data_IF_147373766406
#
_entry.id   IF_147373766406
#
_cell.length_a   1.000
_cell.length_b   1.000
_cell.length_c   1.000
_cell.angle_alpha   90.00
_cell.angle_beta   90.00
_cell.angle_gamma   90.00
#
_symmetry.space_group_name_H-M   'P 1'
#
loop_
_entity.id
_entity.type
_entity.pdbx_description
1 polymer ?
#
# COMPACT_ATOMS: atom_id res chain seq x y z
N UNK A 1 -16.10 -11.70 10.77
CA UNK A 1 -15.77 -11.72 12.34
C UNK A 1 -14.24 -12.10 12.02
N UNK A 2 -13.50 -12.75 11.46
CA UNK A 2 -12.23 -13.06 11.72
C UNK A 2 -11.28 -11.45 12.00
N UNK A 3 -10.79 -10.38 10.95
CA UNK A 3 -10.56 -9.86 10.79
C UNK A 3 -10.71 -8.43 12.41
N UNK A 4 -12.28 -8.21 12.34
CA UNK A 4 -12.21 -7.19 13.63
C UNK A 4 -11.81 -8.19 14.84
N UNK A 5 -12.10 -9.31 15.37
CA UNK A 5 -11.34 -10.05 16.65
C UNK A 5 -9.58 -10.17 16.33
N UNK A 6 -8.64 -9.68 15.60
CA UNK A 6 -7.53 -9.70 15.31
C UNK A 6 -7.33 -8.63 15.72
N UNK A 7 -8.32 -7.27 14.81
CA UNK A 7 -8.17 -5.96 15.60
C UNK A 7 -8.39 -5.81 16.89
N UNK A 8 -9.44 -6.53 17.66
CA UNK A 8 -9.62 -6.35 18.73
C UNK A 8 -8.25 -6.82 19.49
N UNK A 9 -7.73 -8.20 19.24
CA UNK A 9 -6.71 -8.57 20.38
C UNK A 9 -5.36 -7.79 20.09
N UNK A 10 -4.75 -6.95 18.78
CA UNK A 10 -3.78 -6.03 19.05
C UNK A 10 -4.67 -4.92 19.57
N UNK A 11 -5.29 -4.35 19.28
CA UNK A 11 -5.89 -3.42 20.24
C UNK A 11 -5.19 -3.73 22.25
N UNK A 12 -5.65 -4.98 22.65
CA UNK A 12 -5.39 -4.93 24.09
C UNK A 12 -4.35 -5.34 24.03
N UNK A 13 -3.62 -5.87 22.99
CA UNK A 13 -2.04 -6.02 23.76
C UNK A 13 -1.59 -4.66 23.59
N UNK A 14 -1.49 -3.74 22.41
CA UNK A 14 -1.19 -2.23 22.41
C UNK A 14 -1.65 -1.45 24.06
N UNK A 15 -2.45 -2.03 24.54
CA UNK A 15 -2.56 -1.58 26.24
C UNK A 15 -1.85 -1.98 26.98
N UNK A 16 -1.87 -3.53 26.93
CA UNK A 16 -0.63 -4.27 27.70
C UNK A 16 0.37 -3.51 27.73
N UNK A 17 1.21 -3.35 26.44
CA UNK A 17 2.51 -2.93 26.23
C UNK A 17 2.32 -1.57 24.62
N UNK A 18 2.12 -0.45 25.46
CA UNK A 18 1.89 0.51 23.80
C UNK A 18 3.22 0.86 23.49
N UNK A 19 4.59 0.64 23.76
CA UNK A 19 5.72 0.70 23.38
C UNK A 19 5.96 0.11 22.23
N UNK A 20 5.62 -0.92 21.72
CA UNK A 20 5.95 -2.18 20.95
C UNK A 20 6.01 -1.47 19.66
N UNK A 21 6.27 -1.20 18.96
CA UNK A 21 6.10 -0.61 17.36
C UNK A 21 5.28 -1.65 16.31
N UNK A 22 6.04 -3.16 16.69
CA UNK A 22 5.57 -4.46 16.04
C UNK A 22 3.58 -4.55 15.99
N UNK A 23 3.44 -4.06 17.30
CA UNK A 23 1.81 -4.35 17.79
C UNK A 23 0.98 -3.67 16.56
N UNK A 24 1.20 -2.01 16.76
CA UNK A 24 1.02 -1.05 15.80
C UNK A 24 0.93 -1.62 14.26
N UNK A 25 2.37 -2.13 13.35
CA UNK A 25 2.63 -2.86 11.83
C UNK A 25 1.40 -3.75 11.56
N UNK A 26 1.79 -4.60 13.24
CA UNK A 26 0.03 -6.08 12.73
C UNK A 26 -1.03 -5.41 12.61
N UNK A 27 -1.42 -4.75 13.45
CA UNK A 27 -3.28 -3.82 13.31
C UNK A 27 -3.20 -3.56 12.29
N UNK A 28 -1.85 -2.54 11.60
CA UNK A 28 -1.96 -1.70 10.44
C UNK A 28 -2.65 -2.85 9.36
N UNK A 29 -1.94 -3.71 9.02
CA UNK A 29 -1.67 -4.46 8.20
C UNK A 29 -3.00 -5.26 7.93
N UNK A 30 -3.47 -5.69 9.45
CA UNK A 30 -5.00 -6.57 9.84
C UNK A 30 -5.98 -5.26 9.11
N UNK A 31 -6.08 -4.18 9.14
CA UNK A 31 -6.93 -3.23 9.09
C UNK A 31 -6.71 -3.08 7.40
N UNK A 32 -5.70 -2.99 7.07
CA UNK A 32 -5.54 -2.70 5.63
C UNK A 32 -6.63 -4.01 4.85
N UNK A 33 -6.00 -5.00 5.31
CA UNK A 33 -6.24 -6.48 4.58
C UNK A 33 -7.95 -6.42 4.82
N UNK A 34 -8.55 -6.17 6.07
CA UNK A 34 -10.05 -5.77 6.28
C UNK A 34 -10.64 -5.01 5.04
N UNK A 35 -10.31 -3.77 4.84
CA UNK A 35 -10.42 -3.05 3.71
C UNK A 35 -10.73 -3.94 2.93
N UNK A 36 -9.49 -4.32 2.20
CA UNK A 36 -9.28 -4.80 0.81
C UNK A 36 -10.80 -5.84 0.90
N UNK A 37 -10.45 -6.59 1.53
CA UNK A 37 -11.33 -7.69 1.31
C UNK A 37 -12.93 -7.22 1.54
N UNK A 38 -13.28 -5.81 2.53
CA UNK A 38 -14.67 -5.78 2.31
C UNK A 38 -14.67 -5.29 0.62
N UNK A 39 -13.83 -4.25 0.36
CA UNK A 39 -14.03 -3.87 -0.61
C UNK A 39 -14.08 -4.68 -2.07
N UNK A 40 -13.62 -6.03 -1.91
CA UNK A 40 -13.45 -6.99 -2.97
C UNK A 40 -15.02 -7.53 -3.18
N UNK A 41 -15.60 -7.78 -2.20
CA UNK A 41 -16.95 -8.04 -1.75
C UNK A 41 -18.02 -7.56 -2.58
N UNK A 42 -17.90 -6.12 -2.24
CA UNK A 42 -18.53 -4.59 -2.38
C UNK A 42 -18.58 -4.53 -4.17
N UNK A 43 -17.36 -4.81 -4.56
CA UNK A 43 -17.04 -4.33 -5.90
C UNK A 43 -17.71 -5.95 -6.54
N UNK A 44 -17.67 -7.47 -5.98
CA UNK A 44 -18.26 -8.31 -6.65
C UNK A 44 -19.93 -8.15 -6.80
N UNK A 45 -20.53 -7.62 -5.58
CA UNK A 45 -21.98 -7.46 -5.14
C UNK A 45 -22.46 -6.55 -6.28
N UNK A 46 -22.00 -5.37 -6.58
CA UNK A 46 -22.07 -4.16 -7.23
C UNK A 46 -22.26 -4.83 -9.02
N UNK A 47 -20.91 -5.67 -9.21
CA UNK A 47 -20.67 -6.55 -10.56
C UNK A 47 -22.87 -7.53 -10.65
N UNK A 48 -22.75 -8.10 -9.69
CA UNK A 48 -23.79 -9.43 -9.66
C UNK A 48 -25.05 -8.33 -9.74
N UNK A 49 -25.22 -7.16 -9.39
CA UNK A 49 -26.48 -6.25 -9.38
C UNK A 49 -26.21 -5.50 -10.61
N UNK A 50 -25.29 -5.36 -11.21
CA UNK A 50 -25.28 -4.38 -12.49
C UNK A 50 -26.13 -4.98 -13.72
N UNK A 51 -25.70 -6.63 -13.71
CA UNK A 51 -25.85 -7.47 -14.71
C UNK A 51 -27.43 -8.15 -14.94
N UNK A 52 -27.96 -7.73 -13.37
CA UNK A 52 -29.31 -8.21 -13.41
C UNK A 52 -30.41 -7.39 -13.59
N UNK A 53 -30.16 -6.17 -12.88
CA UNK A 53 -31.48 -4.85 -13.48
C UNK A 53 -30.31 -3.18 -14.46
N UNK A 54 -30.58 -3.28 -15.26
CA UNK A 54 -30.25 -1.99 -16.34
C UNK A 54 -30.67 -0.53 -15.58
N UNK A 55 -32.05 -0.76 -14.96
CA UNK A 55 -32.21 0.55 -14.39
C UNK A 55 -31.80 0.69 -12.77
N UNK A 56 -30.56 0.02 -12.55
CA UNK A 56 -30.04 0.26 -11.53
C UNK A 56 -28.42 0.74 -11.81
N UNK A 57 -28.27 0.78 -13.22
CA UNK A 57 -26.92 1.48 -13.45
C UNK A 57 -26.80 3.29 -13.09
N UNK A 58 -27.92 3.64 -13.05
CA UNK A 58 -27.93 5.12 -12.58
C UNK A 58 -28.17 6.02 -10.92
N UNK A 59 -28.50 4.77 -10.53
CA UNK A 59 -28.33 4.99 -8.84
C UNK A 59 -27.52 4.89 -7.95
N UNK A 60 -26.57 3.68 -8.66
CA UNK A 60 -25.20 3.56 -8.12
C UNK A 60 -23.60 4.28 -7.81
N UNK A 61 -24.30 5.63 -7.65
CA UNK A 61 -23.12 6.47 -7.83
C UNK A 61 -22.40 6.62 -6.26
N UNK A 62 -22.87 6.05 -5.34
CA UNK A 62 -22.29 5.76 -3.95
C UNK A 62 -21.24 4.75 -3.75
N UNK A 63 -20.04 5.24 -4.80
CA UNK A 63 -18.60 4.33 -3.92
C UNK A 63 -18.43 4.26 -2.73
N UNK A 64 -18.93 3.67 -2.31
CA UNK A 64 -18.00 2.98 -0.95
C UNK A 64 -16.59 3.91 -0.53
N UNK A 65 -15.76 4.44 -0.04
CA UNK A 65 -14.69 4.90 -0.18
C UNK A 65 -14.56 4.60 1.24
N UNK A 66 -13.18 3.47 1.00
CA UNK A 66 -12.79 2.77 2.23
C UNK A 66 -11.68 3.73 2.70
N UNK A 67 -11.25 4.08 3.50
CA UNK A 67 -10.09 4.87 4.36
C UNK A 67 -9.31 3.65 5.04
N UNK A 68 -7.67 3.96 4.68
CA UNK A 68 -6.69 3.70 5.32
C UNK A 68 -6.39 4.21 6.38
N UNK A 69 -6.57 5.61 6.84
CA UNK A 69 -6.34 6.43 7.95
C UNK A 69 -6.39 5.84 9.37
N UNK A 70 -6.97 4.84 9.79
CA UNK A 70 -6.65 4.17 10.80
C UNK A 70 -5.32 3.21 10.97
N UNK A 71 -5.19 2.64 10.29
CA UNK A 71 -4.41 1.96 9.49
C UNK A 71 -2.83 3.00 8.71
N UNK A 72 -3.05 4.05 8.64
CA UNK A 72 -1.85 4.73 8.11
C UNK A 72 -1.49 5.54 9.71
N UNK A 73 -2.14 5.70 10.96
CA UNK A 73 -2.04 6.21 11.88
C UNK A 73 -1.59 5.38 12.96
N UNK A 74 -1.53 3.73 12.90
CA UNK A 74 -1.38 2.82 13.39
C UNK A 74 0.61 2.92 12.74
N UNK A 75 0.99 3.22 11.48
CA UNK A 75 1.84 3.20 11.39
C UNK A 75 2.50 4.72 11.56
N UNK A 76 2.32 5.50 11.60
CA UNK A 76 2.86 6.63 12.41
C UNK A 76 3.15 6.67 14.12
N UNK A 77 2.30 5.98 14.55
CA UNK A 77 2.73 5.38 15.96
C UNK A 77 4.15 4.89 15.95
N UNK A 78 4.11 3.48 14.90
CA UNK A 78 5.11 2.58 14.60
C UNK A 78 6.51 3.30 14.23
N UNK A 79 6.75 4.22 13.35
CA UNK A 79 7.70 4.81 13.24
C UNK A 79 8.17 5.92 14.27
N UNK A 80 7.50 6.53 14.90
CA UNK A 80 7.41 7.22 15.95
C UNK A 80 8.37 6.46 17.10
N UNK A 81 7.97 5.35 17.10
CA UNK A 81 8.46 4.94 18.25
C UNK A 81 9.97 3.87 17.79
N UNK A 82 10.06 3.89 16.87
CA UNK A 82 11.35 2.80 15.81
C UNK A 82 11.40 3.08 14.41
N UNK A 83 12.23 4.40 14.88
CA UNK A 83 12.54 5.97 13.52
C UNK A 83 13.52 4.47 12.46
N UNK A 84 14.16 3.08 12.57
CA UNK A 84 15.12 2.68 11.93
C UNK A 84 14.27 1.43 11.73
N UNK A 85 12.81 1.41 11.50
CA UNK A 85 11.87 0.14 11.06
C UNK A 85 11.81 0.88 9.19
N UNK A 86 12.12 0.02 8.75
CA UNK A 86 11.99 0.44 7.31
C UNK A 86 11.05 -0.06 6.86
N UNK A 87 10.18 -1.67 7.27
CA UNK A 87 8.95 -1.99 7.02
C UNK A 87 7.99 -1.14 7.17
N UNK A 88 8.19 -0.47 8.26
CA UNK A 88 7.06 0.54 9.16
C UNK A 88 7.25 1.60 7.91
N UNK A 89 7.77 2.05 7.32
CA UNK A 89 7.91 2.91 6.35
C UNK A 89 7.47 2.18 5.40
N UNK A 90 7.80 1.46 4.67
CA UNK A 90 7.10 0.66 3.17
C UNK A 90 5.95 0.66 3.63
N UNK A 91 5.25 -0.16 4.47
CA UNK A 91 4.01 -0.52 4.71
C UNK A 91 2.86 1.10 4.61
N UNK A 92 3.98 1.79 5.19
CA UNK A 92 2.85 3.10 5.23
C UNK A 92 2.80 3.99 3.99
N UNK A 93 4.08 4.05 3.38
CA UNK A 93 4.30 3.93 1.97
C UNK A 93 2.94 3.32 1.01
N UNK A 94 2.87 2.18 1.04
CA UNK A 94 1.62 1.72 -0.11
C UNK A 94 0.54 2.00 0.57
N UNK A 95 0.15 2.31 1.79
CA UNK A 95 -1.19 2.67 2.28
C UNK A 95 -1.51 4.15 1.65
N UNK A 96 -0.30 5.13 1.70
CA UNK A 96 -0.55 6.45 0.98
C UNK A 96 -0.70 6.60 -0.65
N UNK A 97 0.07 5.47 -1.05
CA UNK A 97 0.11 5.29 -2.61
C UNK A 97 -1.10 4.72 -2.89
N UNK A 98 -1.93 3.84 -2.22
CA UNK A 98 -3.04 3.20 -2.16
C UNK A 98 -4.45 4.28 -2.03
N UNK A 99 -4.39 5.52 -1.19
CA UNK A 99 -5.35 6.68 -0.91
C UNK A 99 -4.77 7.55 -1.56
N UNK A 100 -3.67 7.88 -2.74
CA UNK A 100 -3.71 8.80 -3.15
C UNK A 100 -2.55 9.57 -3.40
N UNK A 101 -2.18 9.84 -1.70
CA UNK A 101 -1.00 10.60 -1.74
C UNK A 101 0.41 10.08 -2.28
N UNK A 102 0.53 10.17 -3.48
CA UNK A 102 1.88 9.44 -4.03
C UNK A 102 2.88 10.78 -3.77
N UNK A 103 2.92 11.85 -3.30
CA UNK A 103 4.47 12.17 -2.66
C UNK A 103 5.03 12.10 -1.13
N UNK A 104 3.73 11.63 -0.58
CA UNK A 104 4.10 11.29 0.92
C UNK A 104 4.53 9.92 0.82
N UNK A 105 4.25 9.11 0.22
CA UNK A 105 4.57 7.46 -0.09
C UNK A 105 5.70 7.87 -1.01
N UNK A 106 6.08 8.36 -1.78
CA UNK A 106 7.31 8.59 -2.50
C UNK A 106 8.88 9.17 -1.44
N UNK A 107 8.07 9.86 -0.61
CA UNK A 107 9.35 10.40 0.49
C UNK A 107 9.35 8.84 1.73
N UNK A 108 8.36 7.93 1.96
CA UNK A 108 8.15 7.06 2.89
C UNK A 108 9.27 5.71 2.53
N UNK A 109 9.00 5.15 0.93
CA UNK A 109 9.61 4.67 -0.06
C UNK A 109 11.22 5.36 -0.03
N UNK A 110 11.69 5.76 0.04
CA UNK A 110 12.55 6.71 0.32
C UNK A 110 13.43 6.35 1.35
N UNK A 111 12.23 6.52 2.38
CA UNK A 111 13.08 6.06 3.72
C UNK A 111 13.73 4.86 4.13
N UNK A 112 12.18 4.06 3.34
CA UNK A 112 12.67 2.21 3.58
C UNK A 112 13.82 2.02 2.82
N UNK A 113 13.70 2.71 1.78
CA UNK A 113 15.05 1.98 1.05
C UNK A 113 16.36 3.15 1.55
N UNK A 114 16.56 3.98 2.27
CA UNK A 114 17.82 4.53 3.47
C UNK A 114 18.35 3.51 4.47
N UNK A 115 17.19 3.07 4.89
CA UNK A 115 17.14 2.17 6.19
C UNK A 115 17.61 0.71 5.89
N UNK A 116 17.01 0.04 4.34
CA UNK A 116 17.51 -1.19 3.88
C UNK A 116 17.41 -1.25 2.39
N UNK A 117 19.23 -0.79 2.19
CA UNK A 117 19.31 -0.86 0.40
C UNK A 117 18.95 -2.18 -0.15
N UNK A 118 18.61 -3.11 -0.02
CA UNK A 118 18.22 -4.57 -0.14
C UNK A 118 16.88 -4.72 -0.39
N UNK A 119 15.86 -3.46 0.04
CA UNK A 119 14.47 -3.91 -0.13
C UNK A 119 13.66 -3.55 -1.37
N UNK A 120 13.61 -4.61 -2.19
CA UNK A 120 13.60 -5.14 -3.50
C UNK A 120 12.71 -4.12 -3.99
N UNK A 121 11.34 -4.52 -3.22
CA UNK A 121 9.72 -4.05 -2.79
C UNK A 121 9.81 -2.67 -2.91
N UNK A 122 10.68 -2.02 -2.08
CA UNK A 122 10.22 -0.43 -1.96
C UNK A 122 11.06 0.33 -3.46
N UNK A 123 11.63 0.15 -3.87
CA UNK A 123 12.53 0.30 -5.37
C UNK A 123 11.76 0.00 -6.29
N UNK A 124 10.84 -1.30 -6.38
CA UNK A 124 9.68 -1.50 -7.77
C UNK A 124 8.87 -0.63 -7.52
N UNK A 125 8.05 -0.22 -6.26
CA UNK A 125 6.92 0.67 -5.51
C UNK A 125 7.37 2.04 -6.24
N UNK A 126 8.54 2.31 -5.58
CA UNK A 126 8.59 3.96 -5.69
C UNK A 126 9.08 4.03 -7.19
N UNK A 127 9.81 3.15 -8.00
CA UNK A 127 9.41 3.38 -9.30
C UNK A 127 8.60 3.50 -10.01
N UNK A 128 7.67 2.57 -9.81
CA UNK A 128 5.88 2.77 -10.17
C UNK A 128 5.70 4.34 -10.11
N UNK A 129 5.80 4.40 -9.10
CA UNK A 129 5.29 6.03 -8.24
C UNK A 129 6.38 6.70 -9.55
N UNK A 130 7.25 7.25 -9.84
CA UNK A 130 8.22 8.09 -10.32
C UNK A 130 7.46 8.04 -11.78
N UNK A 131 7.48 6.95 -12.16
CA UNK A 131 6.76 6.03 -13.97
C UNK A 131 5.59 7.44 -14.19
N UNK A 132 4.83 7.02 -12.60
CA UNK A 132 3.54 8.06 -12.75
C UNK A 132 3.54 9.40 -12.56
N UNK A 133 4.54 10.07 -12.09
CA UNK A 133 4.77 11.31 -11.90
C UNK A 133 6.10 11.39 -13.43
N UNK A 134 5.65 10.73 -14.25
CA UNK A 134 6.47 10.95 -15.50
C UNK A 134 7.90 11.87 -15.08
N UNK A 135 8.48 11.02 -14.09
CA UNK A 135 9.97 10.99 -13.93
C UNK A 135 10.56 9.98 -14.23
N UNK A 136 10.51 9.45 -15.98
CA UNK A 136 10.68 8.02 -16.69
C UNK A 136 12.10 7.44 -16.53
N UNK A 137 13.17 8.51 -16.17
CA UNK A 137 14.32 8.26 -15.99
C UNK A 137 14.66 7.37 -15.02
N UNK A 138 14.41 8.29 -13.27
CA UNK A 138 14.43 7.55 -11.93
C UNK A 138 13.69 6.11 -12.28
N UNK A 139 12.27 6.41 -12.58
CA UNK A 139 11.53 5.23 -12.65
C UNK A 139 12.19 4.03 -12.74
N UNK A 140 12.94 4.18 -14.08
CA UNK A 140 13.75 2.96 -14.70
C UNK A 140 14.57 2.71 -14.12
N UNK A 141 15.27 3.49 -13.43
CA UNK A 141 16.60 2.94 -12.35
C UNK A 141 16.06 2.26 -11.62
N UNK A 142 15.62 2.68 -10.67
CA UNK A 142 14.50 1.98 -9.45
C UNK A 142 14.11 0.56 -9.65
N UNK A 143 13.11 0.79 -10.87
CA UNK A 143 13.06 -1.00 -11.63
C UNK A 143 14.17 -1.47 -12.09
N UNK A 144 14.98 -0.94 -12.60
CA UNK A 144 16.27 -1.84 -12.76
C UNK A 144 16.98 -2.73 -11.54
N UNK A 145 16.79 -1.36 -10.71
CA UNK A 145 17.56 -2.09 -8.82
C UNK A 145 16.60 -2.81 -8.36
N UNK A 146 15.48 -3.11 -8.54
CA UNK A 146 14.25 -3.75 -7.95
C UNK A 146 14.58 -5.52 -8.43
N UNK A 147 14.48 -5.26 -9.96
CA UNK A 147 14.88 -6.47 -10.95
C UNK A 147 16.63 -7.07 -10.30
N UNK A 148 17.08 -6.31 -9.95
CA UNK A 148 18.63 -6.87 -9.58
C UNK A 148 18.51 -7.37 -8.36
N UNK A 149 17.33 -6.86 -7.40
CA UNK A 149 17.68 -7.62 -6.35
C UNK A 149 16.51 -8.73 -6.13
N UNK A 150 15.89 -9.06 -7.50
CA UNK A 150 14.99 -10.21 -7.38
C UNK A 150 13.81 -9.66 -7.70
N UNK A 151 12.87 -8.66 -8.37
CA UNK A 151 11.81 -8.29 -8.72
C UNK A 151 11.85 -8.49 -10.18
N UNK A 152 11.43 -9.57 -10.60
CA UNK A 152 11.40 -10.11 -12.21
C UNK A 152 10.43 -9.26 -12.89
N UNK A 153 9.47 -9.03 -12.04
CA UNK A 153 8.60 -8.46 -12.87
C UNK A 153 8.53 -6.90 -13.29
N UNK A 154 9.53 -6.23 -12.34
CA UNK A 154 10.11 -5.05 -12.91
C UNK A 154 11.03 -5.02 -14.56
N UNK A 155 11.21 -6.05 -14.38
CA UNK A 155 11.68 -6.11 -16.53
C UNK A 155 10.96 -5.98 -17.43
N UNK A 156 9.76 -6.81 -16.84
CA UNK A 156 8.08 -6.70 -17.86
C UNK A 156 8.08 -5.06 -17.75
N UNK A 157 7.73 -4.42 -16.73
CA UNK A 157 7.12 -2.70 -16.95
C UNK A 157 8.79 -1.92 -17.66
N UNK A 158 9.93 -2.66 -17.55
CA UNK A 158 11.07 -1.58 -18.24
C UNK A 158 10.55 -1.80 -19.77
N UNK A 159 10.83 -3.11 -20.11
CA UNK A 159 10.23 -3.67 -21.46
C UNK A 159 8.81 -2.72 -22.07
N UNK A 160 8.11 -2.72 -21.29
CA UNK A 160 7.01 -1.83 -21.72
C UNK A 160 7.09 0.09 -21.96
N UNK A 161 7.66 0.36 -21.48
CA UNK A 161 8.18 1.60 -21.14
C UNK A 161 9.07 1.83 -22.46
N UNK A 162 10.65 1.36 -22.70
CA UNK A 162 11.11 1.01 -23.81
C UNK A 162 10.65 1.08 -25.14
N UNK A 163 9.48 0.17 -25.25
CA UNK A 163 8.52 0.15 -26.50
C UNK A 163 7.55 1.72 -26.91
N UNK A 164 7.51 2.28 -25.43
CA UNK A 164 6.96 3.53 -26.07
C UNK A 164 7.34 5.07 -26.49
N UNK A 165 8.89 4.51 -26.29
CA UNK A 165 9.87 5.79 -26.41
C UNK A 165 10.17 5.63 -28.04
N UNK A 166 9.60 4.49 -28.83
CA UNK A 166 9.95 4.01 -30.14
C UNK A 166 8.97 4.48 -30.89
#
# INVERSE_FOLDING_TARGET
MLFRSAVNTFSSAIELNPSNPFLYLNRSTTRAEMIDFISSIDNSYQRITIDSDPANRLNNNSKRTYSYDEAVADLNKAVKLFPDFAYAYYNRANLLALSGSLPEAFEDYTKAISLNPAFAEAYYNRGIIQLFMKDTRKGCLDLSKAGELGITEAYEVLKRYASLDN
#
